data_IF_159614921999
#
_entry.id   IF_159614921999
#
_cell.length_a   1.000
_cell.length_b   1.000
_cell.length_c   1.000
_cell.angle_alpha   90.00
_cell.angle_beta   90.00
_cell.angle_gamma   90.00
#
_symmetry.space_group_name_H-M   'P 1'
#
loop_
_entity.id
_entity.type
_entity.pdbx_description
1 polymer ?
#
# COMPACT_ATOMS: atom_id res chain seq x y z
N UNK A 1 -3.46 13.72 -2.29
CA UNK A 1 -3.18 12.15 -1.71
C UNK A 1 -5.04 12.23 -1.57
N UNK A 2 -5.43 11.25 -2.13
CA UNK A 2 -6.84 10.62 -1.61
C UNK A 2 -7.30 9.39 -1.07
N UNK A 3 -7.57 9.39 0.36
CA UNK A 3 -8.02 8.01 1.39
C UNK A 3 -10.08 7.86 0.61
N UNK A 4 -9.35 6.42 0.55
CA UNK A 4 -11.12 5.71 0.17
C UNK A 4 -11.24 4.68 0.54
N UNK A 5 -12.50 4.55 1.28
CA UNK A 5 -12.62 3.54 2.00
C UNK A 5 -12.36 2.19 1.55
N UNK A 6 -12.22 0.84 1.67
CA UNK A 6 -12.31 -0.29 1.04
C UNK A 6 -13.41 -0.52 0.28
N UNK A 7 -14.56 -0.56 0.46
CA UNK A 7 -15.77 -0.44 -0.19
C UNK A 7 -16.34 0.21 -1.16
N UNK A 8 -15.51 1.42 -1.53
CA UNK A 8 -16.08 2.37 -2.59
C UNK A 8 -16.14 1.56 -3.69
N UNK A 9 -17.10 2.14 -4.26
CA UNK A 9 -17.05 1.38 -5.72
C UNK A 9 -16.18 2.83 -6.70
N UNK A 10 -15.03 2.35 -6.99
CA UNK A 10 -14.19 2.72 -8.21
C UNK A 10 -13.77 1.93 -9.32
N UNK A 11 -13.40 3.03 -10.16
CA UNK A 11 -13.06 2.43 -11.46
C UNK A 11 -12.50 3.59 -11.96
N UNK A 12 -11.89 3.41 -13.04
CA UNK A 12 -10.83 4.19 -14.21
C UNK A 12 -11.14 4.45 -15.27
N UNK A 13 -11.67 4.91 -16.30
CA UNK A 13 -11.45 5.19 -18.02
C UNK A 13 -10.42 5.19 -18.55
N UNK A 14 -9.92 4.55 -19.49
CA UNK A 14 -8.21 4.32 -20.39
C UNK A 14 -8.00 6.12 -20.71
N UNK A 15 -6.70 5.63 -20.71
CA UNK A 15 -6.11 7.06 -20.82
C UNK A 15 -5.92 7.17 -22.40
N UNK A 16 -6.42 8.21 -23.37
CA UNK A 16 -6.40 8.48 -24.73
C UNK A 16 -4.88 9.73 -24.72
N UNK A 17 -4.83 10.37 -23.71
CA UNK A 17 -3.17 11.57 -23.81
C UNK A 17 -2.37 11.00 -24.05
N UNK A 18 -1.47 11.88 -24.41
CA UNK A 18 -0.01 11.64 -24.57
C UNK A 18 0.93 11.29 -23.46
N UNK A 19 0.24 12.07 -21.90
CA UNK A 19 0.65 12.12 -21.16
C UNK A 19 0.59 10.83 -19.70
N UNK A 20 1.62 10.18 -19.32
CA UNK A 20 1.58 8.91 -18.78
C UNK A 20 1.09 9.45 -16.92
N UNK A 21 -0.23 8.26 -16.62
CA UNK A 21 -0.98 8.16 -15.54
C UNK A 21 -0.46 7.53 -14.52
N UNK A 22 0.38 7.85 -13.63
CA UNK A 22 1.46 7.03 -12.62
C UNK A 22 0.24 7.27 -11.59
N UNK A 23 0.04 5.97 -10.74
CA UNK A 23 -0.51 5.71 -9.69
C UNK A 23 0.04 4.84 -8.52
N UNK A 24 0.28 5.62 -7.27
CA UNK A 24 0.85 4.67 -6.46
C UNK A 24 -0.81 3.95 -5.50
N UNK A 25 -0.55 3.11 -5.04
CA UNK A 25 -1.69 3.04 -4.01
C UNK A 25 -1.42 1.82 -2.96
N UNK A 26 -1.39 2.39 -1.22
CA UNK A 26 -1.14 1.68 -0.70
C UNK A 26 -2.42 1.63 0.65
N UNK A 27 -2.54 0.10 0.73
CA UNK A 27 -3.85 -0.29 1.37
C UNK A 27 -3.38 -0.55 2.64
N UNK A 28 -3.94 0.35 3.61
CA UNK A 28 -3.64 -0.02 5.00
C UNK A 28 -4.82 -1.09 5.75
N UNK A 29 -4.52 -1.99 6.38
CA UNK A 29 -5.33 -2.22 7.22
C UNK A 29 -5.16 -2.99 8.80
N UNK A 30 -6.04 -2.96 9.72
CA UNK A 30 -6.08 -3.01 10.59
C UNK A 30 -5.58 -4.56 11.43
N UNK A 31 -4.64 -4.19 12.66
CA UNK A 31 -3.67 -5.42 13.05
C UNK A 31 -4.73 -6.21 13.75
N UNK A 32 -6.10 -5.77 14.37
CA UNK A 32 -7.01 -6.34 14.78
C UNK A 32 -8.29 -7.10 13.65
N UNK A 33 -7.86 -7.18 12.15
CA UNK A 33 -8.47 -7.52 11.02
C UNK A 33 -7.72 -8.63 10.01
N UNK A 34 -7.20 -9.82 10.69
CA UNK A 34 -6.23 -10.50 10.24
C UNK A 34 -6.93 -11.52 9.47
N UNK A 35 -6.34 -11.49 8.40
CA UNK A 35 -7.22 -12.89 7.77
C UNK A 35 -7.52 -14.36 8.48
N UNK A 36 -8.55 -14.80 8.16
CA UNK A 36 -8.97 -15.89 8.92
C UNK A 36 -8.41 -17.13 8.80
N UNK A 37 -7.94 -17.45 7.35
CA UNK A 37 -7.53 -18.42 6.61
C UNK A 37 -5.72 -18.15 6.57
N UNK A 38 -4.92 -18.35 6.97
CA UNK A 38 -3.48 -18.01 6.64
C UNK A 38 -2.86 -19.41 6.18
N UNK A 39 -3.77 -20.45 5.66
CA UNK A 39 -2.98 -21.18 4.89
C UNK A 39 -3.48 -20.92 3.21
N UNK A 40 -4.37 -20.31 3.70
CA UNK A 40 -5.06 -20.09 1.72
C UNK A 40 -4.72 -18.57 1.61
N UNK A 41 -3.89 -17.66 2.01
CA UNK A 41 -3.65 -16.80 1.24
C UNK A 41 -2.96 -16.80 -0.23
N UNK A 42 -3.52 -15.79 -0.49
CA UNK A 42 -2.76 -15.72 -1.97
C UNK A 42 -1.20 -15.18 -2.03
N UNK A 43 -0.18 -15.71 -2.63
CA UNK A 43 1.39 -15.27 -2.40
C UNK A 43 1.32 -14.12 -2.58
N UNK A 44 3.02 -13.58 -1.58
CA UNK A 44 3.34 -12.26 -1.81
C UNK A 44 3.74 -12.06 -3.18
N UNK A 45 3.80 -10.88 -3.76
CA UNK A 45 3.92 -9.60 -3.01
C UNK A 45 2.30 -9.21 -3.20
N UNK A 46 1.48 -10.09 -3.18
CA UNK A 46 -0.47 -9.60 -3.73
C UNK A 46 -1.08 -9.31 -2.00
N UNK A 47 -0.51 -10.32 -1.26
CA UNK A 47 -1.14 -10.18 0.72
C UNK A 47 0.68 -10.20 0.90
N UNK A 48 0.68 -9.20 1.84
CA UNK A 48 1.83 -9.09 2.81
C UNK A 48 1.61 -9.72 3.78
N UNK A 49 2.28 -10.86 4.23
CA UNK A 49 1.87 -11.73 5.30
C UNK A 49 2.70 -11.44 6.75
N UNK A 50 3.26 -10.10 6.60
CA UNK A 50 3.67 -9.64 7.92
C UNK A 50 2.97 -8.68 8.62
N UNK A 51 2.53 -8.50 9.74
CA UNK A 51 1.59 -8.16 10.62
C UNK A 51 2.17 -6.93 11.78
N UNK A 52 3.13 -6.91 11.96
CA UNK A 52 4.08 -6.00 12.68
C UNK A 52 2.64 -5.01 12.88
N UNK A 53 2.91 -3.83 13.40
CA UNK A 53 2.49 -3.08 13.76
C UNK A 53 3.25 -1.50 12.75
N UNK A 54 2.50 -0.82 11.89
CA UNK A 54 3.53 0.33 11.27
C UNK A 54 3.80 1.17 12.24
N UNK A 55 4.96 1.91 12.55
CA UNK A 55 5.12 3.31 13.52
C UNK A 55 5.30 4.68 12.19
N UNK A 56 4.71 5.54 12.58
CA UNK A 56 4.71 6.69 11.42
C UNK A 56 6.76 7.13 11.51
N UNK A 57 7.37 7.19 11.02
CA UNK A 57 8.28 7.96 10.88
C UNK A 57 8.43 9.46 10.60
N UNK A 58 9.64 10.11 10.76
CA UNK A 58 9.84 11.66 10.20
C UNK A 58 9.22 12.09 8.41
N UNK A 59 8.52 13.05 8.84
CA UNK A 59 7.71 13.72 7.12
C UNK A 59 8.69 13.76 6.22
N UNK A 60 9.94 14.39 6.37
CA UNK A 60 11.16 14.42 5.55
C UNK A 60 12.15 12.91 5.35
N UNK A 61 11.86 11.75 5.98
CA UNK A 61 12.40 10.95 5.96
C UNK A 61 13.10 10.29 4.39
N UNK A 62 12.35 10.77 3.67
CA UNK A 62 11.92 10.27 1.76
C UNK A 62 12.95 11.24 1.25
N UNK A 63 13.31 12.31 1.74
CA UNK A 63 14.51 13.36 1.10
C UNK A 63 15.84 13.25 1.96
N UNK A 64 16.09 12.26 3.17
CA UNK A 64 17.09 12.14 3.55
C UNK A 64 18.35 10.73 2.43
N UNK A 65 19.52 11.05 1.89
CA UNK A 65 20.48 10.32 1.45
C UNK A 65 20.39 8.79 2.00
N UNK A 66 20.23 7.60 1.44
CA UNK A 66 20.09 6.58 1.57
C UNK A 66 21.44 6.48 2.74
N UNK A 67 20.47 6.09 3.96
CA UNK A 67 21.13 5.52 5.36
C UNK A 67 22.35 4.01 4.58
N UNK A 68 23.73 3.65 4.60
CA UNK A 68 23.93 3.21 4.18
C UNK A 68 23.97 2.17 5.50
N UNK A 69 23.73 0.58 4.61
CA UNK A 69 23.16 -0.64 4.91
C UNK A 69 24.20 -0.71 6.21
N UNK A 70 23.90 -1.13 7.71
CA UNK A 70 24.97 -1.25 8.78
C UNK A 70 24.75 -2.68 8.99
#
# INVERSE_FOLDING_TARGET
MAFLHVNLLHASSNNITPWDRKMLRITYNSVNNLPLHPEKLRPEPIVWHDFTPLFPVADDVLLQPEHSPV
#
